data_IF_441562680223
#
_entry.id   IF_441562680223
#
_cell.length_a   1.000
_cell.length_b   1.000
_cell.length_c   1.000
_cell.angle_alpha   90.00
_cell.angle_beta   90.00
_cell.angle_gamma   90.00
#
_symmetry.space_group_name_H-M   'P 1'
#
loop_
_entity.id
_entity.type
_entity.pdbx_description
1 polymer ?
#
# COMPACT_ATOMS: atom_id res chain seq x y z
N UNK A 1 -29.80 17.76 -6.77
CA UNK A 1 -30.89 18.54 -5.83
C UNK A 1 -30.48 20.33 -6.39
N UNK A 2 -31.74 20.44 -7.43
CA UNK A 2 -31.46 22.00 -7.75
C UNK A 2 -31.51 22.52 -7.04
N UNK A 3 -30.71 23.89 -7.08
CA UNK A 3 -31.02 24.65 -5.78
C UNK A 3 -31.94 25.88 -6.60
N UNK A 4 -32.95 26.08 -6.08
CA UNK A 4 -33.51 27.47 -6.37
C UNK A 4 -33.28 29.17 -5.94
N UNK A 5 -32.34 29.21 -6.95
CA UNK A 5 -32.02 30.91 -6.94
C UNK A 5 -32.25 31.48 -7.27
N UNK A 6 -34.09 31.39 -7.60
CA UNK A 6 -34.87 32.96 -7.89
C UNK A 6 -35.82 32.76 -6.54
N UNK A 7 -36.01 31.79 -5.89
CA UNK A 7 -36.93 31.79 -5.01
C UNK A 7 -35.75 32.51 -3.52
N UNK A 8 -34.76 32.06 -3.55
CA UNK A 8 -33.47 32.22 -2.89
C UNK A 8 -33.35 34.01 -2.54
N UNK A 9 -33.27 34.86 -3.94
CA UNK A 9 -33.03 35.76 -3.83
C UNK A 9 -34.44 36.55 -3.87
N UNK A 10 -35.42 36.20 -3.98
CA UNK A 10 -36.84 36.52 -3.52
C UNK A 10 -37.19 36.78 -2.38
N UNK A 11 -36.13 35.75 -1.38
CA UNK A 11 -36.48 35.85 0.10
C UNK A 11 -35.77 36.65 0.88
N UNK A 12 -34.40 37.14 0.16
CA UNK A 12 -33.41 38.50 0.42
C UNK A 12 -34.00 39.91 0.60
N UNK A 13 -34.64 40.00 -0.87
CA UNK A 13 -35.40 40.87 -0.89
C UNK A 13 -36.74 41.32 -0.17
N UNK A 14 -37.49 40.34 0.82
CA UNK A 14 -38.48 40.32 1.66
C UNK A 14 -37.58 40.95 2.87
N UNK A 15 -36.60 40.27 2.86
CA UNK A 15 -35.55 40.39 3.97
C UNK A 15 -35.25 42.12 4.27
N UNK A 16 -35.42 43.00 3.04
CA UNK A 16 -35.10 44.21 2.50
C UNK A 16 -33.73 44.34 2.35
N UNK A 17 -32.71 43.14 1.48
CA UNK A 17 -32.07 43.54 0.49
C UNK A 17 -32.38 44.00 -0.68
N UNK A 18 -31.38 44.64 -1.12
CA UNK A 18 -31.44 45.13 -2.70
C UNK A 18 -31.25 44.56 -3.77
N UNK A 19 -31.85 44.70 -4.70
CA UNK A 19 -32.02 43.63 -5.64
C UNK A 19 -30.48 43.40 -6.28
N UNK A 20 -29.57 44.56 -6.46
CA UNK A 20 -28.10 43.59 -7.02
C UNK A 20 -27.40 43.20 -5.71
N UNK A 21 -27.95 43.22 -4.48
CA UNK A 21 -27.28 42.18 -3.33
C UNK A 21 -28.10 40.98 -3.44
N UNK A 22 -29.31 41.19 -3.29
CA UNK A 22 -30.16 39.78 -3.24
C UNK A 22 -29.26 38.60 -4.41
N UNK A 23 -28.89 38.98 -5.63
CA UNK A 23 -28.32 38.62 -6.55
C UNK A 23 -27.21 37.96 -6.42
N UNK A 24 -26.06 38.78 -5.96
CA UNK A 24 -24.75 38.66 -5.82
C UNK A 24 -24.44 37.79 -4.75
N UNK A 25 -25.51 37.88 -3.37
CA UNK A 25 -25.47 36.82 -2.45
C UNK A 25 -25.84 35.39 -2.90
N UNK A 26 -26.50 35.26 -3.42
CA UNK A 26 -27.02 33.99 -4.35
C UNK A 26 -25.98 33.53 -4.73
N UNK A 27 -25.92 34.12 -5.71
CA UNK A 27 -24.42 33.80 -6.71
C UNK A 27 -23.28 33.33 -5.73
N UNK A 28 -22.71 33.98 -5.15
CA UNK A 28 -21.44 33.63 -4.17
C UNK A 28 -22.37 32.16 -3.28
N UNK A 29 -23.00 32.40 -2.95
CA UNK A 29 -23.38 30.89 -1.88
C UNK A 29 -23.60 30.10 -3.03
N UNK A 30 -24.09 29.28 -4.29
CA UNK A 30 -24.08 29.02 -5.16
C UNK A 30 -22.83 28.26 -5.86
N UNK A 31 -21.80 29.31 -5.92
CA UNK A 31 -19.92 28.81 -6.40
C UNK A 31 -19.80 28.31 -5.27
N UNK A 32 -19.74 28.82 -3.89
CA UNK A 32 -19.42 28.14 -3.03
C UNK A 32 -19.84 27.05 -2.99
N UNK A 33 -21.22 26.49 -2.95
CA UNK A 33 -21.93 25.25 -2.53
C UNK A 33 -21.33 24.15 -3.65
N UNK A 34 -21.26 24.97 -4.96
CA UNK A 34 -21.02 24.43 -6.13
C UNK A 34 -19.33 23.08 -5.69
N UNK A 35 -18.36 24.27 -5.30
CA UNK A 35 -17.11 24.01 -5.08
C UNK A 35 -17.34 22.80 -3.47
N UNK A 36 -17.95 22.82 -2.75
CA UNK A 36 -18.67 22.47 -2.07
C UNK A 36 -18.44 20.36 -2.02
N UNK A 37 -17.09 20.10 -1.86
CA UNK A 37 -17.18 18.38 -2.09
C UNK A 37 -18.51 17.50 -1.29
N UNK A 38 -19.30 17.23 -1.62
CA UNK A 38 -20.66 16.70 -1.17
C UNK A 38 -20.30 15.29 -0.25
N UNK A 39 -20.63 15.21 0.71
CA UNK A 39 -20.06 13.77 1.56
C UNK A 39 -20.42 13.03 0.83
N UNK A 40 -21.42 12.61 -0.11
CA UNK A 40 -21.91 11.54 -1.08
C UNK A 40 -20.24 11.58 -1.98
N UNK A 41 -20.06 12.37 -2.12
CA UNK A 41 -18.58 12.41 -3.27
C UNK A 41 -17.34 11.92 -2.44
N UNK A 42 -17.36 12.29 -1.14
CA UNK A 42 -16.19 12.04 -0.32
C UNK A 42 -16.50 10.22 0.01
N UNK A 43 -17.52 9.92 0.14
CA UNK A 43 -17.66 8.97 0.57
C UNK A 43 -17.53 7.77 -0.25
N UNK A 44 -18.11 7.81 -1.99
CA UNK A 44 -17.73 7.08 -3.33
C UNK A 44 -16.02 7.20 -3.50
N UNK A 45 -15.43 8.50 -3.03
CA UNK A 45 -13.98 8.24 -3.00
C UNK A 45 -13.10 6.98 -1.92
N UNK A 46 -13.34 7.47 -0.60
CA UNK A 46 -13.07 7.03 0.03
C UNK A 46 -13.24 5.38 0.26
N UNK A 47 -14.28 4.67 -0.47
CA UNK A 47 -14.33 3.31 -0.90
C UNK A 47 -13.44 2.80 -1.94
N UNK A 48 -13.43 4.06 -3.03
CA UNK A 48 -12.48 3.27 -3.88
C UNK A 48 -11.57 3.55 -3.24
N UNK A 49 -10.68 4.29 -2.58
CA UNK A 49 -9.54 4.05 -1.94
C UNK A 49 -9.20 2.91 -0.74
N UNK A 50 -10.03 2.35 -0.25
CA UNK A 50 -10.72 1.09 0.38
C UNK A 50 -10.45 -0.42 0.14
N UNK A 51 -11.00 -0.01 -1.40
CA UNK A 51 -10.64 -1.56 -2.30
C UNK A 51 -9.36 -1.33 -3.26
N UNK A 52 -8.46 -0.40 -3.39
CA UNK A 52 -7.13 -0.57 -3.93
C UNK A 52 -6.52 -0.53 -2.12
N UNK A 53 -6.83 -0.17 -1.49
CA UNK A 53 -5.80 -0.55 -0.33
C UNK A 53 -5.52 -2.11 -0.39
N UNK A 54 -7.00 -2.41 0.10
CA UNK A 54 -7.17 -3.79 -0.16
C UNK A 54 -6.56 -4.79 -0.94
N UNK A 55 -6.75 -4.59 -2.55
CA UNK A 55 -6.36 -4.98 -3.84
C UNK A 55 -4.88 -4.97 -3.26
N UNK A 56 -4.09 -3.77 -2.87
CA UNK A 56 -2.56 -3.67 -2.80
C UNK A 56 -2.22 -4.94 -1.77
N UNK A 57 -2.64 -4.43 -0.44
CA UNK A 57 -2.15 -5.88 0.44
C UNK A 57 -2.66 -7.41 0.01
N UNK A 58 -3.64 -7.74 -0.76
CA UNK A 58 -3.94 -8.81 -1.07
C UNK A 58 -2.32 -8.91 -2.32
N UNK A 59 -1.75 -8.37 -3.29
CA UNK A 59 -0.82 -8.11 -3.93
C UNK A 59 0.32 -8.14 -3.39
N UNK A 60 0.53 -7.60 -2.12
CA UNK A 60 1.76 -7.86 -1.54
C UNK A 60 2.10 -9.06 -0.75
N UNK A 61 1.07 -9.47 0.01
CA UNK A 61 1.04 -10.86 0.56
C UNK A 61 1.25 -11.97 -0.40
N UNK A 62 0.86 -11.79 -1.92
CA UNK A 62 1.77 -12.31 -2.77
C UNK A 62 2.94 -12.51 -3.20
N UNK A 63 3.07 -11.40 -3.12
CA UNK A 63 4.53 -11.19 -3.35
C UNK A 63 5.74 -11.72 -2.34
N UNK A 64 5.52 -11.61 -1.28
CA UNK A 64 6.10 -11.82 -0.13
C UNK A 64 6.22 -14.11 0.28
N UNK A 65 5.16 -14.07 -0.28
CA UNK A 65 4.76 -15.70 -0.63
C UNK A 65 5.85 -15.90 -1.56
N UNK A 66 6.17 -15.59 -2.62
CA UNK A 66 6.42 -15.57 -4.19
C UNK A 66 8.08 -15.54 -3.24
N UNK A 67 8.41 -14.51 -2.61
CA UNK A 67 9.56 -14.53 -2.98
C UNK A 67 10.03 -15.26 -1.49
N UNK A 68 9.90 -15.65 -0.34
CA UNK A 68 10.07 -17.03 0.50
C UNK A 68 10.07 -18.48 -0.19
N UNK A 69 8.84 -18.80 -1.36
CA UNK A 69 9.34 -20.31 -1.82
C UNK A 69 10.63 -19.77 -2.39
N UNK A 70 10.34 -18.75 -3.39
CA UNK A 70 12.04 -18.52 -3.99
C UNK A 70 12.98 -18.39 -3.67
N UNK A 71 13.37 -17.99 -2.14
CA UNK A 71 14.44 -18.25 -1.42
C UNK A 71 14.69 -19.60 -0.86
N UNK A 72 13.80 -20.30 -0.35
CA UNK A 72 13.83 -21.73 0.09
C UNK A 72 13.97 -22.57 -0.79
N UNK A 73 13.55 -22.34 -2.86
CA UNK A 73 13.66 -23.12 -3.53
C UNK A 73 15.40 -22.84 -4.37
N UNK A 74 15.89 -21.59 -3.90
CA UNK A 74 17.28 -21.14 -3.83
C UNK A 74 18.58 -21.91 -2.65
N UNK A 75 17.93 -21.71 -1.73
CA UNK A 75 18.70 -22.67 -0.32
C UNK A 75 18.80 -23.84 -0.54
N UNK A 76 17.47 -24.37 -1.01
CA UNK A 76 18.03 -26.12 -1.66
C UNK A 76 18.25 -26.43 -2.22
N UNK A 77 18.59 -25.60 -3.68
CA UNK A 77 19.84 -25.79 -4.73
C UNK A 77 21.17 -25.64 -3.86
N UNK A 78 20.84 -24.41 -3.31
CA UNK A 78 22.51 -24.27 -3.30
C UNK A 78 23.00 -25.12 -2.02
N UNK A 79 21.97 -25.97 -1.14
CA UNK A 79 22.30 -26.80 -0.35
C UNK A 79 22.49 -28.85 -1.25
N UNK A 80 21.96 -28.70 -1.96
CA UNK A 80 21.83 -29.51 -3.03
C UNK A 80 23.46 -29.44 -3.66
N UNK A 81 23.88 -28.42 -4.45
CA UNK A 81 25.11 -28.37 -4.95
C UNK A 81 26.66 -28.12 -4.05
N UNK A 82 26.44 -27.45 -2.83
CA UNK A 82 27.05 -27.42 -1.38
C UNK A 82 27.42 -29.40 -1.53
N UNK A 83 26.11 -29.64 -1.33
CA UNK A 83 26.28 -31.36 -1.09
C UNK A 83 27.35 -32.18 -2.00
N UNK A 84 26.98 -31.92 -3.22
CA UNK A 84 27.54 -32.63 -4.86
C UNK A 84 28.68 -31.85 -4.59
N UNK A 85 29.46 -30.18 -4.36
CA UNK A 85 30.69 -30.52 -3.91
C UNK A 85 31.15 -31.39 -2.87
N UNK A 86 30.88 -31.22 -1.77
CA UNK A 86 31.41 -32.13 -0.82
C UNK A 86 31.29 -33.63 -0.78
N UNK A 87 30.40 -34.06 -1.66
CA UNK A 87 30.77 -35.39 -2.14
C UNK A 87 31.64 -35.43 -3.20
N UNK A 88 32.13 -34.41 -4.03
CA UNK A 88 33.26 -34.76 -4.75
C UNK A 88 34.51 -34.11 -3.65
N UNK A 89 34.05 -33.46 -3.30
CA UNK A 89 35.70 -33.18 -2.00
C UNK A 89 35.32 -33.51 -0.64
N UNK A 90 34.60 -34.94 -0.44
CA UNK A 90 34.27 -35.07 0.56
C UNK A 90 35.52 -35.49 1.64
N UNK A 91 36.55 -35.53 0.98
CA UNK A 91 38.24 -35.79 1.89
C UNK A 91 38.15 -34.36 2.54
N UNK A 92 38.13 -33.33 2.22
CA UNK A 92 39.08 -31.80 2.58
C UNK A 92 38.01 -31.25 3.76
N UNK A 93 37.04 -31.31 3.90
CA UNK A 93 35.91 -29.78 4.90
C UNK A 93 36.22 -31.08 6.21
N UNK A 94 35.84 -32.40 6.36
CA UNK A 94 35.70 -33.18 7.52
C UNK A 94 36.89 -33.83 7.29
N UNK A 95 37.71 -33.96 6.69
CA UNK A 95 39.53 -34.04 7.18
C UNK A 95 40.15 -33.29 7.46
N UNK A 96 39.74 -31.78 7.33
CA UNK A 96 40.40 -30.69 7.78
C UNK A 96 40.20 -30.36 8.81
N UNK A 97 39.03 -30.35 9.92
CA UNK A 97 38.58 -30.60 10.76
C UNK A 97 38.51 -31.99 11.44
N UNK A 98 38.71 -33.09 11.00
CA UNK A 98 39.68 -34.06 11.93
C UNK A 98 41.05 -34.26 12.15
N UNK A 99 41.99 -33.78 11.20
CA UNK A 99 43.49 -33.45 11.19
C UNK A 99 43.72 -32.90 12.20
N UNK A 100 43.25 -31.37 12.47
CA UNK A 100 43.60 -30.81 13.31
C UNK A 100 43.17 -31.30 14.72
N UNK A 101 41.69 -31.98 14.99
CA UNK A 101 41.86 -32.83 16.24
C UNK A 101 42.61 -33.54 16.70
N UNK A 102 43.07 -34.43 15.79
CA UNK A 102 43.91 -35.54 15.69
C UNK A 102 45.12 -35.28 16.26
N UNK A 103 45.80 -33.96 15.76
CA UNK A 103 47.14 -33.39 15.68
C UNK A 103 47.04 -32.39 17.46
N UNK A 104 46.11 -32.53 17.80
CA UNK A 104 45.52 -31.77 19.22
C UNK A 104 45.83 -32.36 19.97
N UNK A 105 45.63 -33.43 19.99
CA UNK A 105 45.47 -34.83 20.67
C UNK A 105 46.67 -36.15 20.45
N UNK A 106 47.64 -35.54 19.79
CA UNK A 106 49.03 -36.41 19.81
C UNK A 106 50.28 -35.30 20.17
N UNK A 107 49.66 -33.64 20.29
CA UNK A 107 50.60 -33.05 20.97
C UNK A 107 50.73 -32.34 22.06
N UNK A 108 49.52 -33.03 22.99
CA UNK A 108 48.82 -33.04 24.56
C UNK A 108 49.59 -34.13 25.40
#
# INVERSE_FOLDING_TARGET
MAFDTLRAAQRLREGGADEPLAEAVVEVVVDATSELVTREYFDERMERLDERFTQFDARMTLHEQSLDNRMDARFEAFRAEMYRMFAIQGGVILGGVGVIVALVETLG
#
